data_IF_134289992147
#
_entry.id   IF_134289992147
#
_cell.length_a   1.000
_cell.length_b   1.000
_cell.length_c   1.000
_cell.angle_alpha   90.00
_cell.angle_beta   90.00
_cell.angle_gamma   90.00
#
_symmetry.space_group_name_H-M   'P 1'
#
loop_
_entity.id
_entity.type
_entity.pdbx_description
1 polymer ?
#
# COMPACT_ATOMS: atom_id res chain seq x y z
N UNK A 1 37.39 -41.90 26.30
CA UNK A 1 36.82 -42.07 25.00
C UNK A 1 35.68 -40.80 25.35
N UNK A 2 35.66 -39.62 26.12
CA UNK A 2 36.41 -38.33 25.19
C UNK A 2 35.33 -37.83 24.04
N UNK A 3 34.30 -36.87 24.05
CA UNK A 3 34.06 -36.17 22.45
C UNK A 3 33.02 -36.71 22.14
N UNK A 4 31.72 -35.94 22.40
CA UNK A 4 30.52 -35.86 21.53
C UNK A 4 29.64 -35.16 21.92
N UNK A 5 29.22 -35.23 23.46
CA UNK A 5 27.85 -34.26 23.67
C UNK A 5 28.21 -32.89 23.71
N UNK A 6 29.01 -31.97 22.98
CA UNK A 6 29.76 -30.79 23.29
C UNK A 6 29.68 -29.84 21.67
N UNK A 7 28.82 -30.59 20.87
CA UNK A 7 28.72 -29.98 19.24
C UNK A 7 27.38 -30.00 19.13
N UNK A 8 26.49 -30.55 19.79
CA UNK A 8 24.85 -30.42 19.58
C UNK A 8 24.14 -29.24 20.44
N UNK A 9 24.93 -28.04 21.11
CA UNK A 9 24.46 -27.20 21.96
C UNK A 9 24.54 -25.75 21.25
N UNK A 10 25.30 -25.83 20.19
CA UNK A 10 25.49 -24.42 19.64
C UNK A 10 25.25 -24.47 18.26
N UNK A 11 24.22 -24.28 17.76
CA UNK A 11 23.21 -24.58 16.41
C UNK A 11 21.55 -24.50 16.89
N UNK A 12 21.02 -23.66 17.33
CA UNK A 12 19.48 -23.08 17.02
C UNK A 12 19.08 -21.74 17.96
N UNK A 13 19.79 -20.44 17.54
CA UNK A 13 19.43 -19.50 18.14
C UNK A 13 20.22 -18.17 16.95
N UNK A 14 19.96 -18.72 15.64
CA UNK A 14 19.55 -17.76 14.71
C UNK A 14 18.26 -17.28 14.60
N UNK A 15 18.06 -16.58 15.83
CA UNK A 15 16.67 -15.81 15.38
C UNK A 15 17.15 -14.76 14.36
N UNK A 16 16.60 -15.13 13.03
CA UNK A 16 16.91 -13.85 12.32
C UNK A 16 15.66 -12.88 12.59
N UNK A 17 16.03 -12.41 13.71
CA UNK A 17 15.61 -10.83 13.63
C UNK A 17 15.59 -10.08 12.67
N UNK A 18 14.98 -10.57 11.09
CA UNK A 18 14.61 -9.24 10.06
C UNK A 18 14.71 -8.13 10.63
N UNK A 19 16.10 -7.62 10.86
CA UNK A 19 16.08 -6.00 10.91
C UNK A 19 15.00 -5.38 10.28
N UNK A 20 13.60 -4.94 10.46
CA UNK A 20 12.63 -4.54 9.67
C UNK A 20 12.93 -3.34 9.14
N UNK A 21 13.89 -3.48 7.59
CA UNK A 21 14.34 -2.91 6.97
C UNK A 21 12.59 -1.53 7.08
N UNK A 22 13.47 -0.53 7.38
CA UNK A 22 12.42 0.79 7.16
C UNK A 22 12.57 1.59 5.31
N UNK A 23 11.61 1.90 5.00
CA UNK A 23 10.71 2.26 3.80
C UNK A 23 11.19 4.06 3.77
N UNK A 24 11.86 4.36 2.67
CA UNK A 24 11.89 5.51 2.15
C UNK A 24 11.32 6.29 1.67
N UNK A 25 9.82 5.78 1.24
CA UNK A 25 8.26 6.48 0.50
C UNK A 25 6.89 5.88 1.56
N UNK A 26 6.07 6.54 1.73
CA UNK A 26 5.16 6.50 2.25
C UNK A 26 5.03 5.01 2.09
N UNK A 27 4.02 4.21 3.20
CA UNK A 27 3.92 2.95 3.84
C UNK A 27 2.49 2.64 3.64
N UNK A 28 1.81 1.82 3.01
CA UNK A 28 0.82 1.64 2.83
C UNK A 28 0.80 0.10 3.52
N UNK A 29 0.10 -0.62 4.57
CA UNK A 29 -0.35 -1.67 5.53
C UNK A 29 -1.69 -2.38 5.26
N UNK A 30 -1.95 -3.02 4.44
CA UNK A 30 -3.34 -3.76 4.54
C UNK A 30 -3.45 -4.90 4.94
N UNK A 31 -4.52 -4.93 5.86
CA UNK A 31 -4.79 -6.43 6.70
C UNK A 31 -6.02 -6.60 6.45
N UNK A 32 -6.23 -7.72 5.41
CA UNK A 32 -7.59 -7.96 4.79
C UNK A 32 -8.17 -9.23 6.37
N UNK A 33 -9.46 -8.70 6.50
CA UNK A 33 -10.18 -9.83 7.32
C UNK A 33 -9.99 -10.77 6.77
N UNK A 34 -9.36 -12.09 7.75
CA UNK A 34 -9.19 -13.86 7.56
C UNK A 34 -8.24 -13.89 6.79
N UNK A 35 -7.44 -12.99 6.61
CA UNK A 35 -6.05 -13.06 5.33
C UNK A 35 -6.74 -13.72 4.06
N UNK A 36 -7.59 -13.69 4.13
CA UNK A 36 -7.88 -14.21 2.15
C UNK A 36 -7.61 -13.11 1.02
N UNK A 37 -7.06 -13.92 0.07
CA UNK A 37 -7.11 -12.77 -1.39
C UNK A 37 -8.11 -11.85 -1.68
N UNK A 38 -7.50 -10.65 -1.65
CA UNK A 38 -8.36 -10.08 -2.47
C UNK A 38 -9.03 -10.38 -3.76
N UNK A 39 -10.42 -10.27 -3.94
CA UNK A 39 -10.65 -10.94 -5.35
C UNK A 39 -11.13 -9.27 -5.88
N UNK A 40 -11.63 -9.64 -7.39
CA UNK A 40 -11.52 -8.56 -8.46
C UNK A 40 -12.99 -7.52 -8.07
N UNK A 41 -14.11 -8.21 -7.75
CA UNK A 41 -15.27 -7.84 -7.14
C UNK A 41 -15.97 -9.25 -6.61
N UNK A 42 -16.80 -8.66 -5.11
CA UNK A 42 -16.71 -7.84 -5.10
C UNK A 42 -15.61 -7.17 -3.97
N UNK A 43 -15.61 -5.39 -3.23
CA UNK A 43 -14.68 -5.18 -2.20
C UNK A 43 -15.42 -5.70 -0.93
N UNK A 44 -13.94 -6.45 0.13
CA UNK A 44 -13.54 -6.76 0.78
C UNK A 44 -13.51 -5.89 1.77
N UNK A 45 -13.80 -5.98 3.48
CA UNK A 45 -13.46 -5.92 4.57
C UNK A 45 -11.69 -6.15 4.47
N UNK A 46 -11.16 -4.81 4.75
CA UNK A 46 -9.74 -4.52 5.27
C UNK A 46 -9.69 -3.44 6.14
N UNK A 47 -8.50 -3.36 7.09
CA UNK A 47 -7.93 -2.44 7.56
C UNK A 47 -6.71 -1.83 6.99
N UNK A 48 -6.81 -0.52 6.75
CA UNK A 48 -5.32 -0.07 6.15
C UNK A 48 -5.23 1.15 6.90
N UNK A 49 -3.43 1.42 7.21
CA UNK A 49 -3.01 2.18 7.66
C UNK A 49 -2.09 2.59 6.72
N UNK A 50 -2.04 3.64 6.58
CA UNK A 50 -1.29 4.70 5.98
C UNK A 50 -0.30 5.62 6.83
N UNK A 51 1.25 5.19 7.02
CA UNK A 51 2.23 5.70 6.89
C UNK A 51 3.26 6.91 6.41
N UNK A 52 3.83 8.42 6.87
CA UNK A 52 4.23 9.06 6.09
C UNK A 52 4.84 9.86 7.46
N UNK A 53 6.18 9.71 7.98
CA UNK A 53 7.01 10.48 8.94
C UNK A 53 7.91 11.61 8.23
N UNK A 54 8.00 11.45 7.00
CA UNK A 54 8.09 13.13 6.08
C UNK A 54 9.51 12.88 5.81
N UNK A 55 9.99 13.78 4.71
CA UNK A 55 11.16 14.00 4.24
C UNK A 55 12.40 12.91 5.11
N UNK A 56 13.13 12.60 4.61
CA UNK A 56 14.49 11.62 5.31
C UNK A 56 13.83 10.79 6.58
N UNK A 57 13.28 10.72 7.09
CA UNK A 57 12.30 9.45 7.97
C UNK A 57 12.31 8.37 7.44
N UNK A 58 12.64 6.98 7.89
CA UNK A 58 11.93 6.38 8.00
C UNK A 58 10.86 5.45 8.00
N UNK A 59 9.64 5.19 7.25
CA UNK A 59 8.69 4.45 7.89
C UNK A 59 8.79 2.96 8.15
N UNK A 60 8.57 2.55 9.52
CA UNK A 60 7.96 0.64 9.86
C UNK A 60 6.79 0.46 10.45
N UNK A 61 6.34 -0.65 9.56
CA UNK A 61 4.81 -1.20 9.83
C UNK A 61 5.18 -1.11 10.99
N UNK A 62 5.97 -1.07 12.17
CA UNK A 62 5.38 -1.35 13.72
C UNK A 62 4.44 0.11 13.87
N UNK A 63 5.36 1.42 12.84
CA UNK A 63 4.56 2.60 13.15
C UNK A 63 2.55 2.72 13.61
N UNK A 64 2.36 3.81 14.32
CA UNK A 64 0.97 4.35 13.71
C UNK A 64 0.65 4.85 12.84
N UNK A 65 -0.29 4.43 12.00
CA UNK A 65 -1.31 5.48 10.95
C UNK A 65 -0.87 6.57 11.36
N UNK A 66 0.22 7.35 10.59
CA UNK A 66 0.18 8.61 10.98
C UNK A 66 -0.56 9.90 9.64
N UNK A 67 -0.83 9.27 8.65
CA UNK A 67 -1.82 9.73 7.70
C UNK A 67 -3.14 9.43 7.96
N UNK A 68 -3.35 8.08 7.57
CA UNK A 68 -4.63 6.96 8.08
C UNK A 68 -4.19 5.39 8.37
N UNK A 69 -5.32 5.69 9.28
CA UNK A 69 -5.72 4.29 10.53
C UNK A 69 -6.99 3.99 10.38
N UNK A 70 -7.57 3.32 10.01
CA UNK A 70 -8.87 2.46 9.51
C UNK A 70 -9.68 1.29 8.60
N UNK A 71 -10.80 1.35 8.82
CA UNK A 71 -11.06 0.50 7.92
C UNK A 71 -11.65 0.87 6.64
N UNK A 72 -11.42 -0.37 5.73
CA UNK A 72 -11.39 0.07 4.26
C UNK A 72 -12.07 -1.34 3.63
N UNK A 73 -13.16 -0.77 2.30
CA UNK A 73 -13.41 -2.16 1.43
C UNK A 73 -12.08 -1.92 0.63
N UNK A 74 -11.64 -3.23 0.10
CA UNK A 74 -10.39 -3.44 -0.88
C UNK A 74 -10.69 -4.66 -2.16
N UNK A 75 -10.66 -4.20 -3.42
CA UNK A 75 -10.19 -5.27 -4.08
C UNK A 75 -9.10 -4.48 -5.11
N UNK A 76 -8.76 -6.12 -6.11
CA UNK A 76 -8.12 -5.89 -7.01
C UNK A 76 -9.03 -4.75 -8.62
N UNK A 77 -8.15 -4.68 -9.06
CA UNK A 77 -8.99 -4.05 -10.37
C UNK A 77 -8.26 -3.68 -11.63
N UNK A 78 -9.05 -3.46 -12.43
CA UNK A 78 -8.52 -3.55 -13.98
C UNK A 78 -8.42 -4.74 -14.79
N UNK A 79 -8.42 -4.60 -15.83
CA UNK A 79 -8.48 -6.20 -17.12
C UNK A 79 -6.84 -6.63 -17.06
N UNK A 80 -6.15 -6.19 -17.85
CA UNK A 80 -4.91 -6.86 -18.08
C UNK A 80 -3.81 -6.66 -17.03
N UNK A 81 -4.34 -5.57 -16.39
CA UNK A 81 -2.78 -5.18 -15.47
C UNK A 81 -3.71 -6.24 -13.96
N UNK A 82 -4.63 -6.61 -13.60
CA UNK A 82 -4.81 -7.53 -12.87
C UNK A 82 -4.49 -9.00 -12.80
N UNK A 83 -4.42 -9.29 -14.32
CA UNK A 83 -3.49 -10.91 -15.04
C UNK A 83 -2.16 -10.93 -14.43
N UNK A 84 -1.24 -9.42 -14.38
CA UNK A 84 -0.23 -9.15 -14.28
C UNK A 84 0.03 -10.09 -12.55
N UNK A 85 1.46 -10.27 -12.26
CA UNK A 85 2.19 -10.91 -10.71
C UNK A 85 1.47 -9.79 -9.90
N UNK A 86 1.95 -8.25 -9.58
CA UNK A 86 1.99 -7.33 -9.17
C UNK A 86 0.18 -6.99 -9.44
N UNK A 87 -0.06 -7.09 -8.41
CA UNK A 87 -1.75 -6.70 -8.54
C UNK A 87 -2.41 -5.57 -8.17
N UNK A 88 -2.71 -4.31 -8.99
CA UNK A 88 -3.84 -2.98 -8.70
C UNK A 88 -4.57 -3.46 -7.89
N UNK A 89 -4.75 -2.18 -7.05
CA UNK A 89 -5.62 -2.33 -6.10
C UNK A 89 -6.72 -1.32 -6.19
N UNK A 90 -8.07 -1.39 -5.84
CA UNK A 90 -9.05 -0.05 -5.66
C UNK A 90 -9.81 -0.28 -4.14
N UNK A 91 -9.66 1.10 -3.50
CA UNK A 91 -10.30 0.75 -2.71
C UNK A 91 -11.14 2.08 -1.97
N UNK A 92 -11.76 1.70 -0.94
CA UNK A 92 -12.61 2.99 -0.15
C UNK A 92 -12.41 2.94 1.26
N UNK A 93 -12.12 4.32 1.50
CA UNK A 93 -12.16 4.13 2.74
C UNK A 93 -13.50 4.06 3.56
N UNK A 94 -13.60 3.90 4.79
CA UNK A 94 -15.35 3.52 5.68
C UNK A 94 -14.76 4.10 6.94
N UNK A 95 -16.18 4.29 7.09
CA UNK A 95 -16.41 4.71 8.54
C UNK A 95 -16.68 3.32 10.01
N UNK A 96 -17.26 3.78 10.53
CA UNK A 96 -17.38 2.47 11.96
C UNK A 96 -18.55 1.62 11.23
N UNK A 97 -19.99 2.31 10.25
CA UNK A 97 -20.80 1.54 10.24
C UNK A 97 -20.89 1.32 8.08
N UNK A 98 -19.67 1.09 8.18
CA UNK A 98 -18.95 0.86 6.92
C UNK A 98 -19.52 1.55 5.49
N UNK A 99 -20.48 2.89 5.87
CA UNK A 99 -19.96 3.91 5.18
C UNK A 99 -19.23 4.70 4.34
N UNK A 100 -19.34 5.26 3.25
CA UNK A 100 -18.18 5.84 2.66
C UNK A 100 -17.56 7.15 3.99
N UNK A 101 -16.02 7.16 4.01
CA UNK A 101 -15.47 7.91 4.65
C UNK A 101 -14.76 9.06 3.82
N UNK A 102 -15.24 10.12 2.92
CA UNK A 102 -13.81 11.03 2.81
C UNK A 102 -12.52 11.26 3.39
N UNK A 103 -11.38 10.96 2.94
CA UNK A 103 -10.27 11.52 3.77
C UNK A 103 -9.49 12.22 3.01
N UNK A 104 -8.57 12.74 3.16
CA UNK A 104 -7.36 13.66 2.54
C UNK A 104 -6.32 12.67 2.90
N UNK A 105 -5.43 12.02 1.12
CA UNK A 105 -4.10 11.08 1.88
C UNK A 105 -3.35 11.74 1.22
N UNK A 106 -2.32 12.58 2.25
CA UNK A 106 -1.11 12.90 1.35
C UNK A 106 -1.21 14.25 0.99
N UNK A 107 -1.70 14.73 1.22
CA UNK A 107 -2.15 16.22 0.66
C UNK A 107 -3.47 16.41 -0.58
N UNK A 108 -3.90 15.03 -0.80
CA UNK A 108 -4.52 15.30 -2.07
C UNK A 108 -6.43 15.51 -1.39
N UNK A 109 -7.08 16.24 -2.30
CA UNK A 109 -8.33 16.13 -1.94
C UNK A 109 -9.14 15.59 -1.71
N UNK A 110 -9.92 15.71 -0.31
CA UNK A 110 -10.92 14.94 0.29
C UNK A 110 -11.74 13.39 -0.47
N UNK A 111 -11.54 12.26 -0.28
CA UNK A 111 -12.23 11.77 -1.25
C UNK A 111 -12.20 10.46 -0.50
N UNK A 112 -13.16 9.11 -0.96
CA UNK A 112 -13.17 7.93 -0.26
C UNK A 112 -12.75 7.26 -1.34
N UNK A 113 -12.49 7.04 -2.63
CA UNK A 113 -12.45 6.39 -3.20
C UNK A 113 -10.87 6.63 -4.19
N UNK A 114 -10.08 5.44 -3.65
CA UNK A 114 -8.81 5.65 -3.78
C UNK A 114 -8.25 4.22 -4.63
N UNK A 115 -6.68 4.67 -5.40
CA UNK A 115 -5.91 3.51 -6.17
C UNK A 115 -4.75 3.51 -6.31
N UNK A 116 -4.14 1.94 -5.64
CA UNK A 116 -3.16 1.77 -5.22
C UNK A 116 -2.80 1.11 -6.78
N UNK A 117 -2.22 1.67 -8.04
CA UNK A 117 -1.42 1.44 -9.67
C UNK A 117 -0.13 1.07 -9.62
N UNK A 118 -0.20 -0.60 -9.35
CA UNK A 118 0.77 -1.24 -9.61
C UNK A 118 1.98 -1.07 -10.32
N UNK A 119 2.19 -0.31 -11.41
CA UNK A 119 2.79 0.01 -12.74
C UNK A 119 3.81 -1.62 -13.29
N UNK A 120 2.99 -1.98 -12.90
CA UNK A 120 4.17 -3.53 -13.18
C UNK A 120 4.79 -3.88 -14.18
N UNK A 121 3.90 -3.34 -15.43
CA UNK A 121 4.58 -3.40 -16.89
C UNK A 121 5.08 -2.23 -17.00
N UNK A 122 5.45 -1.17 -16.31
CA UNK A 122 6.05 0.01 -16.62
C UNK A 122 7.27 0.32 -15.78
N UNK A 123 8.32 -0.61 -16.53
CA UNK A 123 9.59 -0.43 -15.81
C UNK A 123 10.57 0.80 -14.99
N UNK A 124 9.96 1.94 -15.89
CA UNK A 124 10.37 3.36 -14.91
C UNK A 124 9.42 3.85 -13.63
N UNK A 125 8.38 3.13 -13.51
CA UNK A 125 7.29 3.59 -13.02
C UNK A 125 7.22 4.90 -12.80
N UNK A 126 7.13 5.48 -13.74
CA UNK A 126 6.99 6.97 -13.72
C UNK A 126 5.79 7.45 -14.75
N UNK A 127 5.61 6.72 -15.70
CA UNK A 127 5.09 7.01 -17.21
C UNK A 127 3.55 7.71 -16.66
N UNK A 128 3.13 6.90 -15.52
CA UNK A 128 1.90 7.29 -15.26
C UNK A 128 1.48 9.43 -14.57
N UNK A 129 2.48 9.07 -13.36
CA UNK A 129 3.43 10.02 -12.75
C UNK A 129 3.79 11.23 -13.42
N UNK A 130 4.19 11.42 -14.23
CA UNK A 130 4.94 12.21 -14.79
C UNK A 130 3.86 12.77 -15.86
N UNK A 131 3.26 11.89 -16.96
CA UNK A 131 2.06 12.38 -17.96
C UNK A 131 1.11 13.36 -17.27
N UNK A 132 0.88 12.74 -15.97
CA UNK A 132 -0.09 13.51 -15.20
C UNK A 132 0.40 15.09 -14.33
N UNK A 133 1.72 14.82 -14.00
CA UNK A 133 2.25 15.81 -13.58
C UNK A 133 2.14 16.97 -15.03
N UNK A 134 2.43 16.78 -15.67
CA UNK A 134 2.67 17.70 -17.01
C UNK A 134 1.67 18.17 -17.56
N UNK A 135 0.30 17.65 -17.59
CA UNK A 135 -1.00 17.88 -18.01
C UNK A 135 -1.86 18.86 -16.36
N UNK A 136 -1.07 18.97 -15.56
CA UNK A 136 -1.68 19.97 -14.34
C UNK A 136 -0.51 20.81 -14.79
N UNK A 137 0.56 20.78 -14.67
CA UNK A 137 1.61 21.94 -15.33
C UNK A 137 1.11 23.13 -16.61
N UNK A 138 0.42 22.93 -17.21
CA UNK A 138 -0.80 23.01 -18.13
C UNK A 138 -1.61 23.64 -17.83
N UNK A 139 -2.24 23.57 -16.66
CA UNK A 139 -3.49 24.63 -16.34
C UNK A 139 -4.62 23.66 -16.26
N UNK A 140 -4.23 22.07 -16.97
CA UNK A 140 -5.71 21.33 -16.72
C UNK A 140 -5.61 19.92 -15.53
N UNK A 141 -6.65 20.23 -15.31
CA UNK A 141 -7.11 18.91 -13.97
C UNK A 141 -6.52 17.28 -14.41
N UNK A 142 -5.34 16.94 -13.85
CA UNK A 142 -5.26 15.41 -14.12
C UNK A 142 -4.91 14.77 -12.51
N UNK A 143 -5.00 13.31 -12.40
CA UNK A 143 -5.37 13.29 -10.88
C UNK A 143 -3.85 12.98 -10.40
N UNK A 144 -4.35 13.55 -8.81
CA UNK A 144 -2.57 13.57 -8.32
C UNK A 144 -2.33 12.43 -7.86
N UNK A 145 -0.70 11.72 -7.81
CA UNK A 145 -0.40 10.31 -7.31
C UNK A 145 0.85 10.72 -6.99
N UNK A 146 1.00 9.83 -5.89
CA UNK A 146 1.97 9.70 -4.78
C UNK A 146 2.88 8.40 -4.96
N UNK A 147 3.99 8.11 -5.21
CA UNK A 147 4.63 6.68 -4.95
C UNK A 147 4.66 6.44 -3.65
N UNK A 148 4.56 5.01 -3.81
CA UNK A 148 4.22 4.62 -2.12
C UNK A 148 5.05 3.02 -2.34
N UNK A 149 4.92 2.19 -0.96
CA UNK A 149 5.21 0.82 -0.67
C UNK A 149 3.63 0.13 -0.43
N UNK A 150 3.59 -1.14 -0.42
CA UNK A 150 2.47 -1.70 0.30
C UNK A 150 2.62 -2.80 0.32
N UNK A 151 2.03 -3.10 1.73
CA UNK A 151 2.55 -4.34 2.39
C UNK A 151 0.67 -4.85 2.51
N UNK A 152 0.62 -6.04 2.08
CA UNK A 152 -0.66 -6.91 2.30
C UNK A 152 -0.56 -8.40 3.50
N UNK A 153 -1.68 -8.13 4.43
CA UNK A 153 -1.35 -9.57 5.38
C UNK A 153 0.00 -9.70 5.39
N UNK A 154 0.99 -8.82 6.06
CA UNK A 154 1.94 -9.14 6.60
C UNK A 154 3.17 -9.49 5.41
N UNK A 155 2.38 -9.35 4.38
CA UNK A 155 3.78 -9.87 2.82
C UNK A 155 3.70 -8.60 2.21
N UNK A 156 5.44 -8.14 1.65
CA UNK A 156 5.70 -7.15 0.86
C UNK A 156 5.44 -7.15 -0.62
N UNK A 157 4.39 -6.18 -0.83
CA UNK A 157 4.31 -6.76 -2.36
C UNK A 157 4.39 -5.18 -3.35
N UNK A 158 5.54 -4.69 -3.16
CA UNK A 158 6.35 -3.69 -3.85
C UNK A 158 5.81 -2.27 -3.85
N UNK A 159 6.51 -1.74 -5.18
CA UNK A 159 6.38 -0.54 -4.87
C UNK A 159 5.15 -0.21 -6.05
N UNK A 160 3.98 1.13 -5.92
CA UNK A 160 2.65 1.59 -6.14
C UNK A 160 2.67 2.79 -6.27
N UNK A 161 1.68 3.22 -7.14
CA UNK A 161 1.21 4.93 -6.95
C UNK A 161 0.03 4.92 -6.94
N UNK A 162 -0.31 6.03 -5.89
CA UNK A 162 -1.52 6.32 -4.82
C UNK A 162 -1.92 7.20 -5.83
N UNK A 163 -3.14 6.88 -6.15
CA UNK A 163 -3.99 7.94 -7.10
C UNK A 163 -5.71 8.10 -6.49
N UNK A 164 -6.15 9.10 -6.81
CA UNK A 164 -7.63 9.63 -7.02
C UNK A 164 -8.12 8.98 -8.08
N UNK A 165 -9.41 8.07 -7.51
CA UNK A 165 -10.07 7.35 -8.73
C UNK A 165 -11.08 8.66 -8.85
N UNK A 166 -10.62 8.93 -10.56
CA UNK A 166 -11.86 9.94 -11.05
C UNK A 166 -13.01 9.24 -11.36
N UNK A 167 -14.16 10.93 -10.74
CA UNK A 167 -15.94 10.40 -10.50
C UNK A 167 -15.99 12.07 -10.32
N UNK A 168 -17.52 12.36 -10.56
CA UNK A 168 -17.77 13.59 -10.44
C UNK A 168 -18.34 13.55 -9.44
N UNK A 169 -17.87 14.71 -8.55
CA UNK A 169 -18.79 14.93 -7.44
C UNK A 169 -20.22 15.79 -7.56
N UNK A 170 -21.01 15.27 -6.58
CA UNK A 170 -22.28 15.94 -6.77
C UNK A 170 -22.82 17.44 -7.14
#
# INVERSE_FOLDING_TARGET
>A
MRTCVLILLLSLLFESGFAQEGMDIPLFVVEVNGGFSIPDEPKIKAHIKLIDNGPGQLNFVSDSGNIYDGNAGIEVRGAYSASLPQKPYGFETRDSLAENLNVSLLGMPEENDWILLANYNDKSFLRNSIAGQIFRSMGHYAPRTRHCEVIVNGSYNGIYVLTEKIKRDK
#
